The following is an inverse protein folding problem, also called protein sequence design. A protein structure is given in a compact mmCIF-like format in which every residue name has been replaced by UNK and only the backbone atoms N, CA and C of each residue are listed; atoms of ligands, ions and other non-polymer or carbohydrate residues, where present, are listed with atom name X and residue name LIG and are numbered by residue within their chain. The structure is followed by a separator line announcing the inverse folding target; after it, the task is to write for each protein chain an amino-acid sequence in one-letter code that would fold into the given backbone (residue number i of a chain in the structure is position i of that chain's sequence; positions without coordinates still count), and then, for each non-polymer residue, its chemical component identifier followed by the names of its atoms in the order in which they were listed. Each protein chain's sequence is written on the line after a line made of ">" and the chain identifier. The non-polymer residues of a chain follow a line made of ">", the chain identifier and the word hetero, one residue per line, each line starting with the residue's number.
data_IF_588895740149
#
_entry.id   IF_588895740149
#
_cell.length_a   1.000
_cell.length_b   1.000
_cell.length_c   1.000
_cell.angle_alpha   90.00
_cell.angle_beta   90.00
_cell.angle_gamma   90.00
#
_symmetry.space_group_name_H-M   'P 1'
#
loop_
_entity.id
_entity.type
_entity.pdbx_description
1 polymer ?
#
# COMPACT_ATOMS: atom_id res chain seq x y z
N UNK A 1 -38.58 46.77 28.21
CA UNK A 1 -38.76 45.83 26.93
C UNK A 1 -37.44 45.16 26.82
N UNK A 2 -36.93 44.41 27.50
CA UNK A 2 -35.66 43.56 27.47
C UNK A 2 -35.19 42.92 26.19
N UNK A 3 -34.38 42.82 25.37
CA UNK A 3 -34.43 42.51 24.22
C UNK A 3 -33.28 41.33 24.48
N UNK A 4 -33.19 39.66 24.24
CA UNK A 4 -32.72 38.57 24.70
C UNK A 4 -31.36 38.95 23.95
N UNK A 5 -29.86 38.75 24.63
CA UNK A 5 -28.89 38.66 23.83
C UNK A 5 -28.61 36.76 23.22
N UNK A 6 -29.40 36.35 22.25
CA UNK A 6 -29.28 35.52 22.11
C UNK A 6 -28.65 35.01 20.86
N UNK A 7 -27.62 35.65 20.23
CA UNK A 7 -27.04 35.33 18.88
C UNK A 7 -25.62 34.60 19.14
N UNK A 8 -24.60 34.61 20.18
CA UNK A 8 -23.57 34.52 20.57
C UNK A 8 -23.52 32.84 21.03
N UNK A 9 -24.61 32.20 21.91
CA UNK A 9 -24.62 30.91 22.45
C UNK A 9 -25.04 30.13 21.45
N UNK A 10 -25.89 30.24 20.31
CA UNK A 10 -26.57 29.49 19.51
C UNK A 10 -24.82 29.27 18.22
N UNK A 11 -24.04 30.20 18.17
CA UNK A 11 -22.89 30.44 17.31
C UNK A 11 -21.97 29.38 17.57
N UNK A 12 -21.67 30.00 18.94
CA UNK A 12 -20.39 29.06 19.91
C UNK A 12 -20.83 27.08 19.74
N UNK A 13 -22.14 27.27 20.12
CA UNK A 13 -22.85 25.39 20.10
C UNK A 13 -22.73 24.89 18.80
N UNK A 14 -23.06 26.04 17.77
CA UNK A 14 -22.44 25.83 16.48
C UNK A 14 -21.16 25.29 16.05
N UNK A 15 -20.48 25.94 16.15
CA UNK A 15 -18.76 26.13 16.32
C UNK A 15 -18.64 24.75 16.94
N UNK A 16 -18.85 24.53 17.87
CA UNK A 16 -18.49 23.16 18.86
C UNK A 16 -18.58 21.74 18.41
N UNK A 17 -20.29 21.85 17.61
CA UNK A 17 -21.05 20.75 17.10
C UNK A 17 -19.87 20.09 15.95
N UNK A 18 -19.72 21.43 14.59
CA UNK A 18 -18.83 20.99 13.59
C UNK A 18 -17.57 20.50 13.79
N UNK A 19 -16.51 20.57 15.13
CA UNK A 19 -15.55 20.68 15.45
C UNK A 19 -15.95 19.01 16.03
N UNK A 20 -16.47 18.74 16.56
CA UNK A 20 -17.17 17.35 17.18
C UNK A 20 -17.16 16.71 15.90
N UNK A 21 -17.93 16.64 15.14
CA UNK A 21 -17.92 15.71 13.78
C UNK A 21 -16.50 15.65 12.88
N UNK A 22 -15.83 16.22 12.97
CA UNK A 22 -14.57 16.44 12.73
C UNK A 22 -13.25 15.53 13.25
N UNK A 23 -13.92 14.86 14.84
CA UNK A 23 -12.80 14.26 15.58
C UNK A 23 -13.28 12.55 15.42
N UNK A 24 -14.79 12.53 15.18
CA UNK A 24 -15.62 11.04 14.90
C UNK A 24 -15.10 10.20 14.03
N UNK A 25 -14.24 10.69 12.96
CA UNK A 25 -13.63 9.36 11.80
C UNK A 25 -12.14 9.21 11.89
N UNK A 26 -11.74 8.92 13.53
CA UNK A 26 -10.88 7.80 13.58
C UNK A 26 -11.27 6.35 12.82
N UNK A 27 -11.68 6.79 11.19
CA UNK A 27 -11.81 5.07 10.91
C UNK A 27 -10.69 4.13 10.97
N UNK A 28 -10.76 3.59 11.70
CA UNK A 28 -9.21 2.54 11.17
C UNK A 28 -9.58 1.82 10.35
N UNK A 29 -8.63 1.97 9.06
CA UNK A 29 -8.11 1.68 7.69
C UNK A 29 -6.95 0.35 7.75
N UNK A 30 -7.04 -0.38 8.55
CA UNK A 30 -6.38 -1.39 8.52
C UNK A 30 -6.16 -2.14 7.41
N UNK A 31 -6.83 -2.28 6.07
CA UNK A 31 -6.97 -2.84 5.22
C UNK A 31 -6.54 -1.52 3.84
N UNK A 32 -6.20 -0.59 4.02
CA UNK A 32 -6.12 0.54 3.00
C UNK A 32 -4.61 0.41 2.37
N UNK A 33 -4.62 0.47 1.03
CA UNK A 33 -3.59 0.99 0.43
C UNK A 33 -3.50 2.64 -0.34
N UNK A 34 -2.39 3.11 -0.20
CA UNK A 34 -2.14 4.36 -0.42
C UNK A 34 -0.83 3.30 -2.00
N UNK A 35 -1.49 4.10 -3.06
CA UNK A 35 -0.01 4.08 -4.40
C UNK A 35 0.06 5.24 -4.83
N UNK A 36 1.40 4.92 -5.12
CA UNK A 36 1.89 6.27 -5.86
C UNK A 36 2.55 5.66 -7.07
N UNK A 37 1.63 6.50 -8.13
CA UNK A 37 1.53 5.94 -9.42
C UNK A 37 1.81 7.31 -10.55
N UNK A 38 2.80 6.72 -11.19
CA UNK A 38 3.24 7.03 -12.62
C UNK A 38 2.22 7.17 -13.96
N UNK A 39 2.22 8.23 -14.12
CA UNK A 39 1.02 7.83 -15.38
C UNK A 39 1.44 8.73 -16.57
N UNK A 40 1.02 8.03 -18.06
CA UNK A 40 1.50 8.66 -19.18
C UNK A 40 3.01 9.05 -19.42
N UNK A 41 3.78 7.43 -18.78
CA UNK A 41 5.36 7.11 -19.11
C UNK A 41 5.36 7.33 -20.72
N UNK A 42 6.72 7.82 -21.17
CA UNK A 42 6.83 7.78 -22.47
C UNK A 42 6.51 8.96 -22.95
N UNK A 43 5.50 9.85 -22.49
CA UNK A 43 5.00 11.14 -22.81
C UNK A 43 4.93 12.39 -22.11
N UNK A 44 5.75 12.03 -21.31
CA UNK A 44 6.61 12.91 -20.62
C UNK A 44 7.94 13.40 -21.13
N UNK A 45 8.53 14.96 -20.37
CA UNK A 45 9.79 15.15 -21.17
C UNK A 45 10.91 13.97 -20.49
N UNK A 46 11.68 13.92 -21.82
CA UNK A 46 12.69 13.06 -22.05
C UNK A 46 12.35 11.41 -21.68
N UNK A 47 11.02 11.15 -22.18
CA UNK A 47 10.37 10.15 -22.08
C UNK A 47 9.93 9.61 -20.32
N UNK A 48 9.70 10.77 -19.41
CA UNK A 48 8.94 10.50 -18.38
C UNK A 48 7.57 10.39 -17.90
N UNK A 49 7.33 10.54 -17.24
CA UNK A 49 5.89 10.41 -16.62
C UNK A 49 4.89 12.14 -16.85
N UNK A 50 3.81 12.01 -17.08
CA UNK A 50 3.34 13.46 -17.48
C UNK A 50 2.72 13.86 -16.26
N UNK A 51 2.25 12.61 -15.55
CA UNK A 51 1.54 13.63 -14.11
C UNK A 51 2.21 12.39 -13.19
N UNK A 52 1.44 12.24 -11.96
CA UNK A 52 1.97 11.80 -10.88
C UNK A 52 0.76 11.59 -9.72
N UNK A 53 0.31 10.15 -9.77
CA UNK A 53 -1.28 10.16 -9.05
C UNK A 53 -0.70 9.62 -7.17
N UNK A 54 -1.19 10.22 -6.56
CA UNK A 54 -1.59 9.35 -5.24
C UNK A 54 -3.04 8.76 -5.37
N UNK A 55 -3.37 7.74 -5.25
CA UNK A 55 -4.25 7.03 -5.60
C UNK A 55 -4.61 5.99 -4.35
N UNK A 56 -5.94 6.20 -3.96
CA UNK A 56 -6.21 5.80 -2.81
C UNK A 56 -6.97 4.69 -2.72
N UNK A 57 -6.83 3.20 -1.93
CA UNK A 57 -8.05 2.46 -2.08
C UNK A 57 -8.27 1.87 -0.68
N UNK A 58 -9.35 1.64 0.01
CA UNK A 58 -9.87 0.90 0.94
C UNK A 58 -9.10 -0.09 1.52
N UNK A 59 -9.12 -0.87 0.23
CA UNK A 59 -8.50 -2.63 0.30
C UNK A 59 -7.78 -2.73 -0.31
N UNK A 60 -7.87 -3.75 -0.94
CA UNK A 60 -6.98 -4.28 -1.70
C UNK A 60 -6.71 -3.81 -3.53
N UNK A 61 -5.47 -3.28 -3.86
CA UNK A 61 -5.61 -2.64 -5.16
C UNK A 61 -5.35 -3.38 -6.39
N UNK A 62 -5.33 -4.78 -6.39
CA UNK A 62 -5.37 -6.15 -7.18
C UNK A 62 -6.41 -6.88 -6.93
N UNK A 63 -7.01 -7.30 -7.62
CA UNK A 63 -7.86 -8.66 -8.04
C UNK A 63 -7.72 -9.92 -7.36
N UNK A 64 -6.52 -10.33 -7.59
CA UNK A 64 -5.53 -11.56 -7.65
C UNK A 64 -5.69 -12.44 -8.52
N UNK A 65 -6.58 -11.91 -9.78
CA UNK A 65 -6.46 -12.14 -11.08
C UNK A 65 -5.73 -11.53 -12.28
N UNK A 66 -4.92 -11.97 -12.26
CA UNK A 66 -3.32 -11.18 -12.98
C UNK A 66 -3.25 -9.81 -12.38
N UNK A 67 -2.91 -8.97 -13.46
CA UNK A 67 -2.80 -7.30 -13.30
C UNK A 67 -3.84 -6.57 -13.00
N UNK A 68 -5.33 -7.06 -13.39
CA UNK A 68 -6.45 -6.51 -12.76
C UNK A 68 -6.60 -5.72 -11.53
N UNK A 69 -6.59 -4.73 -11.41
CA UNK A 69 -6.96 -3.68 -10.40
C UNK A 69 -8.81 -3.12 -9.46
N UNK A 70 -8.90 -3.15 -8.44
CA UNK A 70 -9.78 -2.74 -7.89
C UNK A 70 -10.02 -1.42 -8.51
N UNK A 71 -11.21 -0.51 -7.84
CA UNK A 71 -11.50 0.92 -8.80
C UNK A 71 -11.08 1.51 -7.16
N UNK A 72 -10.32 2.29 -7.12
CA UNK A 72 -10.03 3.60 -6.62
C UNK A 72 -10.83 4.27 -5.71
N UNK A 73 -11.03 4.60 -4.44
CA UNK A 73 -12.53 5.92 -4.25
C UNK A 73 -11.48 7.25 -4.04
N UNK A 74 -10.36 7.34 -4.30
CA UNK A 74 -10.05 8.50 -4.50
C UNK A 74 -8.54 9.02 -4.98
N UNK A 75 -8.21 9.63 -5.51
CA UNK A 75 -6.99 9.88 -6.68
C UNK A 75 -7.02 11.59 -6.75
N UNK A 76 -5.35 11.87 -6.51
CA UNK A 76 -5.10 13.27 -6.71
C UNK A 76 -3.69 13.40 -6.80
N UNK A 77 -3.43 14.56 -8.48
CA UNK A 77 -2.62 14.46 -8.95
C UNK A 77 -1.36 15.30 -7.76
N UNK A 78 -0.22 14.96 -7.59
CA UNK A 78 0.98 15.37 -6.85
C UNK A 78 1.77 15.98 -8.12
N UNK A 79 1.48 17.59 -7.78
CA UNK A 79 2.40 18.47 -8.69
C UNK A 79 3.83 18.32 -8.60
N UNK A 80 4.56 18.58 -9.39
CA UNK A 80 5.91 18.24 -10.15
C UNK A 80 6.69 19.78 -8.96
N UNK A 81 7.73 19.47 -8.08
CA UNK A 81 8.50 20.31 -7.28
C UNK A 81 10.05 20.64 -7.71
N UNK A 82 10.39 20.22 -9.16
CA UNK A 82 11.27 20.79 -9.29
C UNK A 82 12.04 18.94 -9.55
N UNK A 83 12.18 18.15 -8.54
CA UNK A 83 12.84 16.95 -8.21
C UNK A 83 11.71 16.46 -8.67
N UNK A 84 12.50 14.95 -9.00
CA UNK A 84 11.20 13.71 -8.94
C UNK A 84 10.53 12.98 -8.35
N UNK A 85 9.10 12.96 -8.07
CA UNK A 85 8.25 12.49 -7.23
C UNK A 85 8.91 11.49 -6.34
N UNK A 86 7.84 11.01 -4.96
CA UNK A 86 8.57 10.44 -4.27
C UNK A 86 9.79 10.50 -3.52
N UNK A 87 10.63 10.89 -3.93
CA UNK A 87 12.35 10.86 -3.26
C UNK A 87 12.46 12.16 -2.79
N UNK A 88 11.63 13.43 -3.45
CA UNK A 88 12.07 14.80 -3.01
C UNK A 88 12.31 14.84 -1.57
N UNK A 89 13.08 16.35 -1.35
CA UNK A 89 13.67 16.16 -0.03
C UNK A 89 12.44 16.57 0.78
N UNK A 90 11.93 16.65 2.02
CA UNK A 90 10.73 16.84 2.87
C UNK A 90 9.96 16.47 2.38
N UNK A 91 9.62 15.21 1.60
CA UNK A 91 8.43 14.63 1.39
C UNK A 91 7.63 15.08 0.75
N UNK A 92 6.29 14.17 0.10
CA UNK A 92 5.32 14.36 -0.30
C UNK A 92 3.98 14.59 0.21
N UNK A 93 3.42 15.98 0.26
CA UNK A 93 2.02 15.96 1.14
C UNK A 93 0.77 16.26 -0.24
N UNK A 94 -0.23 15.15 0.17
CA UNK A 94 -1.47 15.88 -0.96
C UNK A 94 -2.78 15.67 -0.23
N UNK A 95 -3.80 16.42 -0.42
CA UNK A 95 -4.94 16.58 -0.20
C UNK A 95 -6.32 15.62 -0.68
N UNK A 96 -6.33 14.97 -0.30
CA UNK A 96 -7.27 13.75 -0.84
C UNK A 96 -8.73 14.64 -0.67
N UNK A 97 -9.84 14.34 -2.46
CA UNK A 97 -11.06 14.73 -2.36
C UNK A 97 -12.02 14.65 -1.20
N UNK A 98 -11.72 13.62 -0.02
CA UNK A 98 -12.71 14.00 1.42
C UNK A 98 -11.99 14.76 2.39
N UNK A 99 -10.73 15.96 1.56
CA UNK A 99 -10.05 16.93 2.91
C UNK A 99 -8.62 15.70 3.38
N UNK A 100 -8.67 14.40 3.54
CA UNK A 100 -7.55 13.82 4.38
C UNK A 100 -6.31 13.98 3.67
N UNK A 101 -5.14 14.27 4.31
CA UNK A 101 -4.28 14.54 3.94
C UNK A 101 -3.15 13.52 4.19
N UNK A 102 -2.62 13.06 2.79
CA UNK A 102 -1.21 11.94 2.82
C UNK A 102 0.17 12.93 2.67
N UNK A 103 0.94 12.61 3.65
CA UNK A 103 2.27 12.91 3.50
C UNK A 103 3.18 11.53 3.24
N UNK A 104 4.22 11.25 2.55
CA UNK A 104 5.02 10.40 1.91
C UNK A 104 6.69 10.95 1.90
N UNK A 105 7.19 10.06 2.43
CA UNK A 105 8.75 10.08 2.28
C UNK A 105 9.12 8.83 2.02
N UNK A 106 9.76 8.76 0.61
CA UNK A 106 10.51 7.61 0.18
C UNK A 106 11.91 7.82 -0.04
N UNK A 107 12.88 6.92 0.30
CA UNK A 107 13.98 6.64 -0.08
C UNK A 107 14.60 5.48 -1.30
N UNK A 108 14.32 6.30 -2.22
CA UNK A 108 14.44 5.72 -3.89
C UNK A 108 15.68 4.70 -4.08
N UNK A 109 16.79 5.00 -3.07
CA UNK A 109 18.14 4.12 -2.98
C UNK A 109 17.16 2.80 -2.55
N UNK A 110 16.53 2.22 -1.59
CA UNK A 110 15.67 0.99 -1.40
C UNK A 110 15.32 0.50 -2.26
N UNK A 111 15.57 -0.77 -2.90
CA UNK A 111 14.59 -1.79 -3.41
C UNK A 111 13.81 -2.67 -2.65
N UNK A 112 13.51 -3.50 -3.72
CA UNK A 112 12.40 -4.66 -2.87
C UNK A 112 13.37 -5.70 -2.44
N UNK A 113 13.06 -6.31 -1.75
CA UNK A 113 11.69 -6.37 -0.99
C UNK A 113 11.52 -5.83 0.58
N UNK A 114 12.77 -4.64 0.36
CA UNK A 114 12.70 -3.91 1.65
C UNK A 114 11.96 -2.87 1.52
N UNK A 115 11.10 -2.23 2.77
CA UNK A 115 10.56 -1.06 2.80
C UNK A 115 11.02 0.29 2.57
N UNK A 116 10.44 1.27 1.49
CA UNK A 116 11.54 2.16 0.98
C UNK A 116 11.17 3.42 1.82
N UNK A 117 10.32 3.23 2.77
CA UNK A 117 9.52 4.48 3.00
C UNK A 117 8.39 4.56 3.92
N UNK A 118 7.59 5.69 4.22
CA UNK A 118 6.84 5.58 5.37
C UNK A 118 5.65 6.58 4.65
N UNK A 119 4.43 6.16 4.54
CA UNK A 119 3.31 7.18 4.55
C UNK A 119 2.40 7.37 5.59
N UNK A 120 1.96 8.75 5.70
CA UNK A 120 1.28 9.00 6.95
C UNK A 120 -0.04 9.49 7.04
N UNK A 121 -0.84 8.82 7.10
CA UNK A 121 -2.72 9.87 7.02
C UNK A 121 -2.76 10.94 8.76
N UNK A 122 -3.58 12.13 8.29
CA UNK A 122 -3.31 12.74 8.89
C UNK A 122 -3.91 12.25 10.45
N UNK A 123 -4.66 11.90 10.00
CA UNK A 123 -5.54 10.97 11.62
C UNK A 123 -5.09 10.18 12.24
N UNK A 124 -4.00 9.47 11.40
CA UNK A 124 -3.53 8.13 11.97
C UNK A 124 -1.41 8.43 11.95
N UNK A 125 -1.26 9.24 12.55
CA UNK A 125 0.14 9.74 12.73
C UNK A 125 0.93 8.91 13.23
N UNK A 126 0.63 8.19 13.98
CA UNK A 126 1.51 7.27 15.23
C UNK A 126 1.22 5.87 14.42
N UNK A 127 1.01 5.39 13.65
CA UNK A 127 0.62 4.28 12.53
C UNK A 127 0.57 4.36 11.19
N UNK A 128 1.91 4.45 10.48
CA UNK A 128 2.63 4.55 9.43
C UNK A 128 1.97 3.69 8.47
N UNK A 129 1.98 3.56 6.84
CA UNK A 129 1.35 2.66 5.87
C UNK A 129 3.32 3.00 5.54
N UNK A 130 3.74 1.37 5.65
CA UNK A 130 5.40 0.97 5.00
C UNK A 130 4.92 1.11 3.56
N UNK A 131 5.79 1.84 2.67
CA UNK A 131 5.40 1.81 1.51
C UNK A 131 7.06 1.13 1.06
N UNK A 132 6.34 0.23 -0.18
CA UNK A 132 7.43 -1.07 -0.74
C UNK A 132 7.23 -0.13 -2.34
N UNK A 133 8.71 -0.80 -3.29
CA UNK A 133 8.65 -0.64 -4.57
C UNK A 133 7.77 -1.15 -5.07
N UNK A 134 7.24 -0.65 -5.91
CA UNK A 134 6.58 -2.01 -6.54
C UNK A 134 6.10 -1.57 -8.38
N UNK A 135 6.35 -1.93 -9.23
CA UNK A 135 6.11 -1.72 -10.16
C UNK A 135 5.72 -2.32 -11.49
N UNK A 136 3.77 -1.89 -11.43
CA UNK A 136 2.97 -3.10 -12.10
C UNK A 136 2.36 -1.91 -13.08
N UNK A 137 2.09 -2.12 -14.30
CA UNK A 137 1.83 -1.32 -15.35
C UNK A 137 0.43 -1.26 -15.05
N UNK A 138 -0.22 -0.37 -15.46
CA UNK A 138 -2.19 -0.46 -15.80
C UNK A 138 -2.64 -0.68 -14.96
N UNK A 139 -2.44 0.33 -13.70
CA UNK A 139 -3.20 0.15 -12.40
C UNK A 139 -4.34 0.94 -12.20
N UNK A 140 -4.14 1.79 -13.03
CA UNK A 140 -5.42 2.84 -13.19
C UNK A 140 -5.18 3.43 -15.23
N UNK A 141 -6.15 3.70 -15.41
CA UNK A 141 -6.45 4.61 -16.40
C UNK A 141 -7.20 6.13 -16.20
N UNK A 142 -6.37 6.96 -16.30
CA UNK A 142 -7.13 8.78 -16.22
C UNK A 142 -8.36 8.93 -17.10
N UNK A 143 -8.72 10.03 -17.12
CA UNK A 143 -10.29 10.34 -17.97
C UNK A 143 -9.43 10.93 -19.27
N UNK A 144 -7.79 11.27 -19.52
CA UNK A 144 -7.43 11.86 -20.85
C UNK A 144 -7.17 10.67 -21.73
N UNK A 145 -6.92 9.28 -21.31
CA UNK A 145 -6.78 8.24 -21.66
C UNK A 145 -5.90 7.46 -21.25
N UNK A 146 -4.64 8.27 -20.40
CA UNK A 146 -2.84 8.01 -20.20
C UNK A 146 -3.09 6.91 -19.15
N UNK A 147 -2.19 5.80 -19.12
CA UNK A 147 -2.04 4.73 -18.15
C UNK A 147 -1.39 4.95 -16.91
N UNK A 148 -1.69 4.56 -16.14
CA UNK A 148 -0.75 4.46 -15.08
C UNK A 148 -0.05 3.05 -14.43
N UNK A 149 1.33 3.37 -14.01
CA UNK A 149 2.06 2.61 -13.32
C UNK A 149 2.15 2.58 -12.22
N UNK A 150 2.10 1.75 -11.03
CA UNK A 150 2.66 1.85 -10.06
C UNK A 150 4.53 2.23 -9.85
N UNK A 151 4.82 3.22 -8.53
CA UNK A 151 5.84 3.26 -8.07
C UNK A 151 6.17 2.96 -6.86
N UNK A 152 5.19 2.84 -5.91
CA UNK A 152 5.20 2.26 -4.70
C UNK A 152 3.69 1.90 -4.20
N UNK A 153 4.10 1.03 -3.62
CA UNK A 153 2.71 1.40 -3.04
C UNK A 153 2.91 1.19 -0.74
N UNK A 154 1.78 1.33 -0.38
CA UNK A 154 2.05 1.89 1.08
C UNK A 154 1.32 1.49 1.55
N UNK A 155 1.16 0.37 2.33
CA UNK A 155 -0.31 -0.51 3.21
C UNK A 155 0.80 -1.14 5.08
N UNK A 156 -0.50 -1.01 5.82
CA UNK A 156 -0.22 -1.68 6.91
C UNK A 156 0.39 -3.11 7.07
N UNK A 157 0.12 -3.40 6.01
CA UNK A 157 -0.23 -5.18 6.29
C UNK A 157 1.35 -5.85 5.78
N UNK A 158 2.21 -4.58 5.48
CA UNK A 158 3.78 -4.63 5.26
C UNK A 158 4.14 -5.86 4.42
N UNK A 159 3.81 -5.76 3.83
CA UNK A 159 3.98 -6.28 1.88
C UNK A 159 3.61 -5.76 0.72
N UNK A 160 4.14 -5.26 -0.85
CA UNK A 160 3.64 -4.69 -1.74
C UNK A 160 2.44 -5.53 -2.61
N UNK A 161 2.29 -6.66 -2.30
CA UNK A 161 1.12 -7.82 -2.79
C UNK A 161 0.04 -8.16 -1.69
N UNK A 162 -0.56 -7.69 -1.17
CA UNK A 162 -1.21 -7.56 0.30
C UNK A 162 -2.36 -8.67 -0.36
N UNK A 163 -2.75 -9.00 -2.01
CA UNK A 163 -3.70 -9.46 -1.96
C UNK A 163 -2.77 -11.41 -2.50
N UNK A 164 -1.90 -11.24 -3.02
CA UNK A 164 -1.24 -12.79 -2.59
C UNK A 164 -0.85 -13.39 -1.96
N UNK A 165 -2.38 -14.64 -1.40
CA UNK A 165 -1.76 -15.56 -0.40
C UNK A 165 -0.37 -15.90 -0.53
N UNK A 166 0.07 -15.59 0.89
CA UNK A 166 1.68 -16.08 0.97
C UNK A 166 1.48 -17.79 0.28
N UNK A 167 2.47 -17.99 -0.63
CA UNK A 167 2.52 -19.76 -1.26
C UNK A 167 2.80 -20.61 0.25
N UNK A 168 2.21 -21.48 0.10
CA UNK A 168 2.23 -22.72 1.31
C UNK A 168 3.99 -22.87 1.47
N UNK A 169 3.71 -22.61 3.26
CA UNK A 169 4.97 -23.01 3.51
C UNK A 169 5.72 -24.44 2.64
N UNK A 170 7.06 -24.38 2.56
CA UNK A 170 7.34 -25.78 1.12
C UNK A 170 7.20 -27.05 2.59
N UNK A 171 6.15 -27.68 1.92
CA UNK A 171 5.69 -29.26 2.74
C UNK A 171 7.22 -29.52 3.67
N UNK A 172 7.09 -30.35 4.77
CA UNK A 172 7.62 -31.16 4.81
C UNK A 172 8.64 -32.13 3.67
N UNK A 173 9.83 -31.61 3.81
CA UNK A 173 10.97 -32.37 2.40
C UNK A 173 10.58 -33.91 2.93
N UNK A 174 10.98 -34.95 1.93
CA UNK A 174 10.41 -36.54 2.49
C UNK A 174 11.40 -36.52 3.43
N UNK A 175 10.88 -37.33 4.31
CA UNK A 175 11.75 -38.13 5.76
C UNK A 175 12.50 -38.27 5.18
N UNK A 176 13.80 -38.27 5.69
CA UNK A 176 14.95 -39.23 5.27
C UNK A 176 14.44 -40.83 5.05
N UNK A 177 14.79 -41.75 4.31
CA UNK A 177 14.46 -43.09 3.91
C UNK A 177 15.75 -43.89 4.62
N UNK A 178 15.14 -43.79 5.93
CA UNK A 178 15.97 -44.76 6.47
C UNK A 178 16.43 -46.34 5.48
N UNK A 179 17.41 -46.26 5.87
CA UNK A 179 18.14 -47.70 4.87
C UNK A 179 17.86 -48.84 5.65
N UNK A 180 16.55 -49.60 5.36
CA UNK A 180 16.16 -50.68 6.52
C UNK A 180 17.47 -51.68 6.74
N UNK A 181 16.88 -52.75 7.87
CA UNK A 181 18.39 -53.67 8.24
C UNK A 181 18.52 -54.12 7.32
N UNK A 182 19.81 -54.51 7.04
CA UNK A 182 20.62 -55.73 6.42
C UNK A 182 19.90 -56.93 6.40
N UNK A 183 19.32 -57.87 5.36
CA UNK A 183 18.53 -58.15 5.28
C UNK A 183 19.45 -59.86 5.36
N UNK A 184 19.61 -60.45 7.30
CA UNK A 184 21.10 -61.25 6.95
C UNK A 184 20.36 -62.83 6.44
N UNK A 185 21.19 -63.15 5.17
CA UNK A 185 21.55 -64.19 4.66
C UNK A 185 21.59 -65.22 5.77
N UNK A 186 20.20 -66.54 5.40
CA UNK A 186 20.49 -67.75 6.60
C UNK A 186 22.11 -68.33 5.66
N UNK A 187 23.23 -68.86 6.22
CA UNK A 187 24.19 -69.62 6.05
C UNK A 187 23.71 -71.17 7.12
N UNK A 188 22.91 -71.65 6.38
CA UNK A 188 23.10 -73.55 7.06
C UNK A 188 23.10 -74.20 5.54
N UNK A 189 24.25 -74.58 5.25
CA UNK A 189 24.43 -76.01 5.09
C UNK A 189 25.87 -76.00 4.90
N UNK A 190 26.73 -76.97 4.93
CA UNK A 190 27.94 -77.43 5.37
C UNK A 190 28.74 -77.81 6.84
N UNK A 191 27.73 -79.23 7.47
CA UNK A 191 28.66 -79.95 8.35
C UNK A 191 27.76 -81.72 7.93
N UNK A 192 28.37 -82.10 7.23
CA UNK A 192 27.66 -83.43 7.58
C UNK A 192 29.25 -84.34 6.32
N UNK A 193 30.21 -84.63 7.20
CA UNK A 193 31.06 -85.83 7.10
C UNK A 193 31.70 -86.26 8.33
#
# INVERSE_FOLDING_TARGET
>A
MATPKQSNTILLFLTTILSLLHAASTQKTPNENLVLADCGIGLGVNGGSTSREMIYYPGDVWTGNGAATNRPTMMVNVPWSGSYPWGQKGGVSARMPNGDVFTVHINPAIRDPVAAGDAWHMYEMHLPLKCYSYHVDNVYKLDDGKWCSSAYVCNHRGTPTPHVRPAPAPGPGPAPVNPGPPSGGAICDVLNN
#
